data_IF_312696228255
#
_entry.id   IF_312696228255
#
_cell.length_a   1.000
_cell.length_b   1.000
_cell.length_c   1.000
_cell.angle_alpha   90.00
_cell.angle_beta   90.00
_cell.angle_gamma   90.00
#
_symmetry.space_group_name_H-M   'P 1'
#
loop_
_entity.id
_entity.type
_entity.pdbx_description
1 polymer ?
#
# COMPACT_ATOMS: atom_id res chain seq x y z
N UNK A 1 -10.22 5.26 4.92
CA UNK A 1 -10.89 5.35 4.05
C UNK A 1 -12.39 6.27 3.62
N UNK A 2 -12.81 6.73 4.06
CA UNK A 2 -13.72 7.69 3.49
C UNK A 2 -13.02 8.44 1.91
N UNK A 3 -12.21 8.38 2.09
CA UNK A 3 -11.52 9.71 0.72
C UNK A 3 -11.49 8.84 -0.04
N UNK A 4 -11.65 7.58 0.05
CA UNK A 4 -11.51 6.50 -1.96
C UNK A 4 -13.13 6.23 -1.54
N UNK A 5 -13.53 5.82 -0.91
CA UNK A 5 -15.20 5.65 -1.04
C UNK A 5 -16.32 5.99 -2.14
N UNK A 6 -15.97 7.37 -2.49
CA UNK A 6 -16.67 8.54 -3.36
C UNK A 6 -16.61 7.75 -5.06
N UNK A 7 -14.86 6.77 -4.84
CA UNK A 7 -14.90 7.01 -6.14
C UNK A 7 -14.86 5.09 -7.02
N UNK A 8 -16.22 4.84 -7.59
CA UNK A 8 -16.70 3.43 -8.28
C UNK A 8 -15.35 2.71 -8.74
N UNK A 9 -15.31 1.56 -8.26
CA UNK A 9 -13.67 0.77 -8.94
C UNK A 9 -12.47 0.55 -7.99
N UNK A 10 -12.43 1.45 -7.26
CA UNK A 10 -10.97 1.83 -6.66
C UNK A 10 -10.70 1.11 -5.81
N UNK A 11 -11.89 1.17 -4.52
CA UNK A 11 -11.53 0.20 -3.56
C UNK A 11 -11.70 -1.27 -4.20
N UNK A 12 -12.28 -1.84 -5.10
CA UNK A 12 -12.27 -3.49 -4.66
C UNK A 12 -11.04 -3.64 -5.66
N UNK A 13 -10.54 -2.84 -5.98
CA UNK A 13 -9.02 -2.66 -7.29
C UNK A 13 -7.77 -2.55 -6.24
N UNK A 14 -7.88 -2.51 -5.08
CA UNK A 14 -6.59 -2.24 -4.57
C UNK A 14 -6.80 -3.02 -3.36
N UNK A 15 -5.18 -3.51 -3.13
CA UNK A 15 -4.84 -4.05 -2.01
C UNK A 15 -3.70 -3.75 -0.87
N UNK A 16 -3.84 -3.33 0.06
CA UNK A 16 -3.23 -3.12 1.41
C UNK A 16 -2.15 -3.77 1.73
N UNK A 17 -0.89 -3.71 2.30
CA UNK A 17 -0.12 -3.99 2.59
C UNK A 17 0.31 -3.33 3.92
N UNK A 18 0.29 -3.96 5.01
CA UNK A 18 0.36 -3.33 6.52
C UNK A 18 0.28 -4.00 7.50
N UNK A 19 0.74 -3.46 8.82
CA UNK A 19 1.39 -4.23 9.94
C UNK A 19 -0.19 -4.93 10.41
N UNK A 20 -0.38 -6.01 11.07
CA UNK A 20 -1.38 -6.52 12.27
C UNK A 20 -1.75 -6.02 12.69
N UNK A 21 -1.28 -4.94 13.14
CA UNK A 21 -1.75 -3.77 14.41
C UNK A 21 -3.14 -3.16 13.75
N UNK A 22 -3.12 -3.19 12.54
CA UNK A 22 -4.17 -2.54 11.62
C UNK A 22 -5.39 -3.16 11.73
N UNK A 23 -5.79 -5.01 11.84
CA UNK A 23 -6.30 -5.83 11.99
C UNK A 23 -7.91 -5.53 13.42
N UNK A 24 -6.93 -4.64 14.02
CA UNK A 24 -7.58 -3.91 15.12
C UNK A 24 -8.39 -2.85 15.09
N UNK A 25 -8.35 -2.46 13.80
CA UNK A 25 -9.47 -1.17 13.63
C UNK A 25 -9.88 -1.03 12.99
N UNK A 26 -11.28 -0.25 13.11
CA UNK A 26 -12.21 -0.26 12.14
C UNK A 26 -11.89 -0.44 10.95
N UNK A 27 -10.71 0.35 10.63
CA UNK A 27 -9.98 0.06 8.97
C UNK A 27 -9.81 -1.11 8.88
N UNK A 28 -9.32 -2.26 9.64
CA UNK A 28 -8.54 -3.29 9.65
C UNK A 28 -9.90 -4.58 9.62
N UNK A 29 -11.28 -4.43 10.12
CA UNK A 29 -12.32 -5.33 9.72
C UNK A 29 -12.66 -5.34 8.57
N UNK A 30 -12.62 -3.80 7.32
CA UNK A 30 -12.81 -3.97 6.27
C UNK A 30 -11.94 -4.14 5.57
N UNK A 31 -10.26 -4.31 5.44
CA UNK A 31 -9.27 -5.28 5.28
C UNK A 31 -9.38 -6.07 5.29
N UNK A 32 -9.58 -6.91 6.21
CA UNK A 32 -9.93 -8.06 6.38
C UNK A 32 -11.27 -9.18 4.99
N UNK A 33 -11.92 -8.31 5.20
CA UNK A 33 -13.11 -8.91 4.50
C UNK A 33 -13.02 -8.64 2.70
N UNK A 34 -11.77 -7.57 2.68
CA UNK A 34 -11.35 -7.02 1.75
C UNK A 34 -9.78 -7.80 0.87
N UNK A 35 -9.71 -9.17 2.07
CA UNK A 35 -8.76 -9.69 1.87
C UNK A 35 -7.60 -9.14 1.34
N UNK A 36 -6.75 -7.87 2.67
CA UNK A 36 -5.79 -7.71 2.56
C UNK A 36 -4.82 -7.88 3.08
N UNK A 37 -3.39 -7.34 2.39
CA UNK A 37 -2.35 -8.33 3.59
C UNK A 37 -1.75 -7.85 4.46
N UNK A 38 -1.83 -8.60 5.54
CA UNK A 38 -1.08 -7.78 7.11
C UNK A 38 0.18 -8.85 7.21
N UNK A 39 1.31 -7.86 7.21
CA UNK A 39 2.29 -8.25 7.97
C UNK A 39 2.32 -8.08 9.39
N UNK A 40 3.28 -9.42 9.81
CA UNK A 40 3.94 -9.18 10.94
C UNK A 40 5.27 -9.00 11.61
N UNK A 41 5.20 -7.61 12.43
CA UNK A 41 6.67 -7.10 12.78
C UNK A 41 7.39 -8.19 13.59
N UNK A 42 8.63 -7.99 13.25
CA UNK A 42 9.59 -8.77 13.90
C UNK A 42 10.47 -9.25 13.09
N UNK A 43 11.90 -9.60 13.31
CA UNK A 43 13.09 -10.06 12.71
C UNK A 43 12.82 -11.94 12.04
N UNK A 44 12.22 -12.03 13.05
CA UNK A 44 11.88 -13.57 13.10
C UNK A 44 11.10 -14.91 12.03
N UNK A 45 10.19 -13.50 11.92
CA UNK A 45 9.11 -13.86 11.01
C UNK A 45 8.97 -13.25 9.61
N UNK A 46 9.90 -12.41 9.35
CA UNK A 46 10.41 -11.58 7.92
C UNK A 46 10.23 -12.40 7.11
N UNK A 47 10.85 -13.83 7.02
CA UNK A 47 11.11 -14.47 5.84
C UNK A 47 9.91 -15.23 5.75
N UNK A 48 9.03 -15.82 6.32
CA UNK A 48 7.61 -16.43 6.55
C UNK A 48 6.85 -15.43 5.69
N UNK A 49 7.00 -13.76 6.27
CA UNK A 49 5.71 -12.96 6.14
C UNK A 49 6.20 -13.03 4.40
N UNK A 50 7.30 -12.93 3.75
CA UNK A 50 7.66 -12.85 2.09
C UNK A 50 7.20 -14.06 1.50
N UNK A 51 6.76 -15.52 1.99
CA UNK A 51 6.58 -16.34 0.84
C UNK A 51 4.96 -16.22 1.32
N UNK A 52 4.22 -15.75 2.58
CA UNK A 52 3.27 -15.20 2.46
C UNK A 52 2.29 -14.47 1.80
N UNK A 53 3.29 -13.11 1.59
CA UNK A 53 3.26 -12.05 0.50
C UNK A 53 2.81 -12.90 -1.00
N UNK A 54 3.64 -13.87 -1.39
CA UNK A 54 3.85 -14.53 -2.58
C UNK A 54 2.52 -15.33 -2.66
N UNK A 55 2.29 -16.16 -2.02
CA UNK A 55 1.25 -16.64 -1.84
C UNK A 55 -0.15 -15.88 -2.01
N UNK A 56 -0.50 -15.18 -1.02
CA UNK A 56 -1.22 -14.08 -0.87
C UNK A 56 -1.76 -13.31 -2.88
N UNK A 57 -0.32 -13.37 -3.35
CA UNK A 57 -0.46 -12.08 -4.30
C UNK A 57 -1.47 -13.45 -4.91
N UNK A 58 -1.01 -14.61 -5.79
CA UNK A 58 -1.48 -15.91 -6.68
C UNK A 58 -2.96 -16.03 -5.87
N UNK A 59 -3.14 -15.96 -4.78
CA UNK A 59 -4.39 -16.44 -4.19
C UNK A 59 -5.59 -15.76 -4.19
N UNK A 60 -5.43 -14.07 -4.17
CA UNK A 60 -6.43 -12.90 -3.96
C UNK A 60 -6.34 -11.93 -5.00
N UNK A 61 -4.49 -11.55 -5.01
CA UNK A 61 -4.52 -10.19 -5.53
C UNK A 61 -4.86 -10.26 -7.39
N UNK A 62 -3.78 -11.78 -7.85
CA UNK A 62 -4.07 -11.79 -9.50
C UNK A 62 -5.70 -11.92 -9.43
N UNK A 63 -6.55 -13.15 -8.76
CA UNK A 63 -7.44 -13.73 -8.99
C UNK A 63 -9.13 -12.58 -8.90
N UNK A 64 -8.74 -11.76 -7.97
CA UNK A 64 -9.67 -10.73 -7.74
C UNK A 64 -9.54 -9.57 -8.84
N UNK A 65 -8.44 -9.66 -9.99
CA UNK A 65 -8.30 -8.66 -10.84
C UNK A 65 -8.09 -7.00 -10.20
N UNK A 66 -6.80 -7.20 -9.39
CA UNK A 66 -6.72 -5.96 -8.63
C UNK A 66 -5.64 -5.17 -9.18
N UNK A 67 -5.50 -3.83 -9.41
CA UNK A 67 -4.86 -3.26 -9.97
C UNK A 67 -4.18 -2.07 -9.22
N UNK A 68 -4.11 -1.67 -7.86
CA UNK A 68 -3.48 -1.30 -7.21
C UNK A 68 -2.71 -2.07 -5.91
N UNK A 69 -1.84 -1.88 -5.51
CA UNK A 69 -0.75 -2.11 -4.42
C UNK A 69 0.05 -1.20 -3.60
N UNK A 70 -0.61 -1.19 -2.38
CA UNK A 70 0.16 -0.25 -1.59
C UNK A 70 0.84 -0.91 -0.15
N UNK A 71 2.24 -0.63 -1.00
CA UNK A 71 3.28 -0.69 0.12
C UNK A 71 4.14 0.32 0.73
N UNK A 72 4.42 0.11 1.75
CA UNK A 72 5.27 1.31 2.92
C UNK A 72 6.78 0.55 2.62
N UNK A 73 7.68 0.60 2.07
CA UNK A 73 8.95 -0.40 1.73
C UNK A 73 9.66 0.28 3.37
N UNK A 74 9.05 1.71 3.38
CA UNK A 74 10.15 2.49 4.53
C UNK A 74 9.63 1.71 6.11
N UNK A 75 8.75 1.05 6.09
CA UNK A 75 7.07 0.44 6.87
C UNK A 75 6.80 1.49 8.00
N UNK A 76 6.09 0.95 9.15
CA UNK A 76 5.74 1.93 10.32
C UNK A 76 6.36 3.52 10.39
N UNK A 77 6.24 3.49 11.63
CA UNK A 77 6.81 5.65 12.03
C UNK A 77 8.23 6.07 11.70
N UNK A 78 8.33 6.78 11.17
CA UNK A 78 9.72 7.26 11.42
C UNK A 78 10.25 7.42 12.56
N UNK A 79 9.58 8.14 13.69
CA UNK A 79 10.52 8.31 14.86
C UNK A 79 10.99 7.05 15.54
N UNK A 80 10.12 5.72 15.13
CA UNK A 80 10.26 4.67 15.92
C UNK A 80 12.00 4.22 15.14
N UNK A 81 11.93 4.20 13.87
CA UNK A 81 12.86 3.61 13.56
C UNK A 81 14.29 4.54 12.85
N UNK A 82 14.01 5.99 12.84
CA UNK A 82 14.98 7.03 12.69
C UNK A 82 16.45 6.08 13.00
N UNK A 83 16.53 5.95 14.40
CA UNK A 83 17.54 5.29 15.04
C UNK A 83 18.35 3.81 14.83
N UNK A 84 17.44 3.19 14.45
CA UNK A 84 17.68 1.86 13.53
C UNK A 84 18.43 1.90 12.40
N UNK A 85 17.42 2.79 11.91
CA UNK A 85 17.68 3.21 10.21
C UNK A 85 19.28 3.87 10.19
N UNK A 86 19.48 4.83 10.94
CA UNK A 86 20.93 5.12 11.02
C UNK A 86 21.93 4.44 11.34
N UNK A 87 22.02 3.45 12.75
CA UNK A 87 22.93 2.44 12.34
C UNK A 87 23.43 1.43 11.47
N UNK A 88 21.67 1.15 10.68
CA UNK A 88 21.98 0.65 9.58
C UNK A 88 22.63 1.16 8.00
N UNK A 89 22.58 2.53 8.14
CA UNK A 89 22.97 3.44 7.24
C UNK A 89 24.72 3.45 7.58
N UNK A 90 25.08 3.61 9.07
CA UNK A 90 26.57 3.86 8.96
C UNK A 90 27.02 2.04 9.24
N UNK A 91 26.31 1.11 9.35
CA UNK A 91 27.46 -0.19 9.27
C UNK A 91 27.40 -0.31 7.74
N UNK A 92 26.33 0.10 6.59
CA UNK A 92 26.71 -0.40 5.15
C UNK A 92 27.41 0.57 4.48
N UNK A 93 27.51 1.88 5.28
CA UNK A 93 28.28 3.14 4.33
C UNK A 93 27.63 3.61 3.30
N UNK A 94 26.16 3.73 3.91
CA UNK A 94 24.99 4.38 3.27
C UNK A 94 25.30 5.71 3.56
N UNK A 95 24.52 7.15 3.23
CA UNK A 95 24.00 8.20 3.54
C UNK A 95 23.06 8.17 4.94
N UNK A 96 23.13 8.75 5.81
CA UNK A 96 22.32 9.21 6.71
C UNK A 96 20.91 9.83 6.24
N UNK A 97 19.60 9.44 6.50
CA UNK A 97 18.70 10.37 6.03
C UNK A 97 17.67 10.72 7.37
N UNK A 98 17.41 11.82 7.33
CA UNK A 98 16.87 12.38 8.65
C UNK A 98 15.39 12.55 8.46
N UNK A 99 14.73 12.70 7.26
CA UNK A 99 13.53 12.93 7.04
C UNK A 99 12.54 11.88 6.45
N UNK A 100 13.48 10.79 6.21
CA UNK A 100 12.76 8.98 5.95
C UNK A 100 14.10 8.17 6.40
N UNK A 101 13.26 7.34 6.89
CA UNK A 101 13.90 5.66 6.91
C UNK A 101 14.16 5.05 5.83
N UNK A 102 15.44 4.23 5.59
CA UNK A 102 16.20 3.37 4.65
C UNK A 102 14.88 2.34 4.39
N UNK A 103 14.14 2.21 3.11
CA UNK A 103 13.92 1.32 2.51
C UNK A 103 14.10 -0.45 2.93
N UNK A 104 13.33 -0.67 2.67
CA UNK A 104 13.21 -2.45 2.48
C UNK A 104 12.94 -3.12 1.35
N UNK A 105 14.13 -3.37 0.45
CA UNK A 105 13.52 -4.07 -0.75
C UNK A 105 12.97 -5.33 -0.83
N UNK A 106 13.01 -6.31 -0.10
CA UNK A 106 12.05 -7.88 0.07
C UNK A 106 10.98 -7.57 -0.44
N UNK A 107 9.83 -6.52 -0.05
CA UNK A 107 8.38 -7.10 -0.25
C UNK A 107 8.33 -6.40 -1.90
N UNK A 108 8.83 -5.37 -2.15
CA UNK A 108 9.34 -5.04 -3.27
C UNK A 108 9.55 -6.17 -4.44
N UNK A 109 10.91 -6.40 -3.92
CA UNK A 109 11.12 -7.78 -4.94
C UNK A 109 10.77 -8.75 -5.32
N UNK A 110 9.61 -9.17 -4.30
CA UNK A 110 8.59 -10.55 -4.37
C UNK A 110 7.65 -9.93 -5.26
N UNK A 111 6.78 -8.82 -5.07
CA UNK A 111 5.88 -7.95 -5.97
C UNK A 111 6.18 -7.99 -7.63
N UNK A 112 7.67 -7.06 -7.90
CA UNK A 112 7.96 -7.07 -9.44
C UNK A 112 9.08 -8.58 -9.72
N UNK A 113 8.55 -9.58 -8.97
CA UNK A 113 8.86 -11.15 -9.53
C UNK A 113 7.77 -11.92 -9.89
N UNK A 114 6.89 -11.34 -9.58
CA UNK A 114 5.25 -12.25 -9.30
C UNK A 114 4.48 -11.80 -10.38
N UNK A 115 4.69 -9.80 -10.49
CA UNK A 115 3.67 -9.15 -10.78
C UNK A 115 4.22 -8.31 -11.66
N UNK A 116 5.68 -8.21 -11.59
CA UNK A 116 6.80 -7.09 -12.96
C UNK A 116 5.85 -7.19 -14.01
N UNK A 117 6.69 -6.35 -14.65
CA UNK A 117 6.58 -6.01 -16.19
C UNK A 117 7.45 -7.94 -16.78
N UNK A 118 6.76 -8.05 -17.63
CA UNK A 118 7.18 -9.68 -18.15
C UNK A 118 8.07 -9.43 -19.43
N UNK A 119 9.28 -9.15 -18.94
CA UNK A 119 10.74 -9.28 -20.13
C UNK A 119 10.49 -10.47 -21.16
N UNK A 120 10.28 -10.03 -22.43
CA UNK A 120 10.10 -11.17 -23.49
C UNK A 120 11.87 -11.66 -23.33
N UNK A 121 12.02 -12.35 -22.12
CA UNK A 121 13.40 -13.41 -22.43
C UNK A 121 13.32 -14.58 -23.60
N UNK A 122 13.67 -14.04 -24.73
CA UNK A 122 14.12 -14.87 -25.83
C UNK A 122 15.51 -16.31 -24.75
N UNK A 123 14.76 -16.96 -24.81
CA UNK A 123 15.46 -18.76 -24.28
C UNK A 123 15.88 -18.35 -22.75
N UNK A 124 14.53 -19.06 -21.72
CA UNK A 124 15.45 -19.84 -20.98
C UNK A 124 14.24 -20.87 -20.31
N UNK A 125 14.64 -21.71 -20.57
CA UNK A 125 13.61 -22.75 -20.75
C UNK A 125 13.09 -22.97 -18.78
N UNK A 126 12.09 -22.99 -18.93
CA UNK A 126 11.19 -23.25 -17.49
C UNK A 126 11.04 -24.69 -17.24
N UNK A 127 11.92 -25.50 -17.07
CA UNK A 127 12.26 -26.96 -17.14
C UNK A 127 10.79 -27.36 -15.52
N UNK A 128 9.72 -27.65 -16.04
CA UNK A 128 8.64 -28.52 -14.72
C UNK A 128 7.74 -29.07 -15.59
N UNK A 129 7.55 -30.37 -15.52
CA UNK A 129 6.22 -31.11 -16.04
C UNK A 129 6.17 -31.59 -17.38
N UNK A 130 6.53 -33.13 -17.53
CA UNK A 130 5.85 -33.95 -18.36
C UNK A 130 4.52 -34.30 -18.10
N UNK A 131 3.71 -34.29 -19.70
CA UNK A 131 2.77 -35.01 -19.60
C UNK A 131 2.53 -35.12 -20.96
N UNK A 132 2.47 -36.00 -21.51
CA UNK A 132 2.22 -36.42 -23.03
C UNK A 132 0.87 -35.42 -23.85
N UNK A 133 1.28 -35.46 -25.34
CA UNK A 133 -0.03 -35.77 -25.94
C UNK A 133 -0.31 -34.10 -26.69
N UNK A 134 0.62 -34.20 -28.25
CA UNK A 134 -0.39 -33.37 -29.34
C UNK A 134 -0.84 -32.11 -29.71
N UNK A 135 0.18 -31.68 -30.21
CA UNK A 135 0.22 -31.06 -31.62
C UNK A 135 -1.09 -29.91 -31.86
N UNK A 136 -0.91 -28.58 -32.18
CA UNK A 136 -1.32 -28.03 -32.92
C UNK A 136 -0.52 -26.34 -32.72
N UNK A 137 -0.70 -25.98 -33.94
CA UNK A 137 0.00 -24.51 -34.00
C UNK A 137 -1.01 -23.77 -33.19
N UNK A 138 -0.61 -22.96 -32.25
CA UNK A 138 -2.07 -21.69 -32.07
C UNK A 138 -0.93 -21.11 -31.23
N UNK A 139 -0.38 -19.33 -32.19
CA UNK A 139 0.24 -18.10 -31.81
C UNK A 139 -0.55 -18.13 -30.13
N UNK A 140 0.62 -18.52 -29.60
CA UNK A 140 0.19 -17.99 -27.92
C UNK A 140 -0.59 -16.47 -28.26
N UNK A 141 -1.55 -16.25 -28.04
CA UNK A 141 -1.85 -14.90 -27.79
C UNK A 141 -1.93 -14.61 -26.17
N UNK A 142 -0.40 -14.57 -25.44
CA UNK A 142 -1.15 -14.22 -24.44
C UNK A 142 -2.30 -13.20 -23.68
N UNK A 143 -3.14 -13.50 -23.57
CA UNK A 143 -4.48 -12.95 -23.35
C UNK A 143 -4.73 -12.54 -21.85
N UNK A 144 -3.27 -10.92 -21.75
CA UNK A 144 -2.65 -10.72 -20.56
C UNK A 144 -4.29 -10.50 -19.81
N UNK A 145 -4.82 -10.76 -18.52
CA UNK A 145 -6.07 -10.28 -18.04
C UNK A 145 -5.68 -8.94 -17.21
N UNK A 146 -6.38 -7.87 -16.88
CA UNK A 146 -6.03 -6.68 -15.96
C UNK A 146 -6.01 -7.17 -14.52
N UNK A 147 -4.58 -7.12 -14.21
CA UNK A 147 -3.79 -7.23 -13.04
C UNK A 147 -3.11 -8.34 -13.06
N UNK A 148 -2.76 -8.80 -13.88
CA UNK A 148 -2.00 -9.88 -14.19
C UNK A 148 -0.06 -9.45 -13.89
N UNK A 149 -0.27 -8.19 -14.02
CA UNK A 149 1.55 -7.11 -14.38
C UNK A 149 0.85 -5.63 -13.78
N UNK A 150 2.17 -5.33 -13.03
CA UNK A 150 1.90 -3.82 -12.83
C UNK A 150 2.73 -3.35 -13.87
N UNK A 151 2.21 -2.67 -14.24
CA UNK A 151 2.50 -1.22 -15.18
C UNK A 151 3.40 -0.22 -14.28
N UNK A 152 3.03 0.56 -13.31
CA UNK A 152 3.37 1.69 -12.89
C UNK A 152 3.79 1.68 -11.30
N UNK A 153 5.10 2.42 -11.05
CA UNK A 153 5.05 2.90 -8.96
C UNK A 153 5.04 4.19 -9.06
N UNK A 154 4.05 4.05 -8.13
CA UNK A 154 3.27 5.47 -8.14
C UNK A 154 4.07 5.52 -6.82
N UNK A 155 4.89 6.61 -6.92
CA UNK A 155 6.24 7.15 -5.68
C UNK A 155 5.45 8.25 -4.69
N UNK A 156 4.97 8.09 -3.72
CA UNK A 156 4.44 9.15 -2.86
C UNK A 156 5.23 9.84 -1.64
N UNK A 157 5.54 10.93 -1.70
CA UNK A 157 6.10 11.38 -0.40
C UNK A 157 4.79 12.55 0.52
N UNK A 158 5.08 12.64 1.52
CA UNK A 158 4.19 13.27 2.73
C UNK A 158 4.87 14.40 2.84
N UNK A 159 4.51 15.65 3.16
CA UNK A 159 5.23 16.48 3.92
C UNK A 159 4.02 16.98 5.19
N UNK A 160 4.16 16.85 6.62
CA UNK A 160 3.85 17.16 7.36
C UNK A 160 3.69 18.62 8.19
N UNK A 161 3.19 19.78 8.65
CA UNK A 161 3.36 20.89 9.40
C UNK A 161 4.44 20.09 10.58
N UNK A 162 5.38 21.22 10.62
CA UNK A 162 6.59 20.77 11.82
C UNK A 162 7.34 19.26 11.65
N UNK A 163 7.02 19.00 10.78
CA UNK A 163 7.53 17.52 10.44
C UNK A 163 7.20 16.34 11.59
N UNK A 164 5.87 16.69 11.99
CA UNK A 164 5.34 16.11 12.63
C UNK A 164 4.46 15.08 12.09
N UNK A 165 4.55 13.67 11.86
CA UNK A 165 3.48 12.87 10.83
C UNK A 165 2.00 13.22 12.31
N UNK A 166 1.09 12.63 11.15
CA UNK A 166 -0.28 12.66 12.13
C UNK A 166 -0.14 11.38 12.88
N UNK A 167 -0.90 11.35 14.13
CA UNK A 167 -0.90 10.49 14.82
C UNK A 167 -2.31 9.43 14.33
N UNK A 168 -2.03 8.14 14.33
CA UNK A 168 -3.01 7.75 13.83
C UNK A 168 -4.30 7.64 14.76
N UNK A 169 -4.25 8.01 16.27
CA UNK A 169 -5.34 8.18 17.15
C UNK A 169 -6.09 9.48 16.42
N UNK A 170 -5.34 10.64 16.52
CA UNK A 170 -5.91 11.93 15.63
C UNK A 170 -6.48 11.74 14.07
N UNK A 171 -6.09 10.37 13.31
CA UNK A 171 -6.64 10.16 12.17
C UNK A 171 -7.75 9.76 12.63
N UNK A 172 -7.97 9.18 13.62
CA UNK A 172 -9.64 7.93 14.13
C UNK A 172 -10.42 8.55 14.43
N UNK A 173 -9.88 9.37 15.17
CA UNK A 173 -10.85 10.25 16.44
C UNK A 173 -10.73 11.58 15.67
N UNK A 174 -10.28 12.01 14.49
CA UNK A 174 -10.66 13.89 14.49
C UNK A 174 -10.18 14.66 15.38
N UNK A 175 -9.56 14.27 16.77
CA UNK A 175 -9.35 15.18 17.85
C UNK A 175 -8.17 15.93 17.54
N UNK A 176 -8.00 16.58 16.14
CA UNK A 176 -6.99 17.44 16.16
C UNK A 176 -7.22 19.24 15.30
N UNK A 177 -6.42 19.94 15.54
CA UNK A 177 -6.88 21.02 14.79
C UNK A 177 -7.00 21.09 12.99
N UNK A 178 -6.93 21.50 12.62
CA UNK A 178 -6.88 21.68 10.87
C UNK A 178 -5.08 21.57 10.79
N UNK A 179 -5.14 21.14 9.66
CA UNK A 179 -3.97 20.88 9.58
C UNK A 179 -3.57 20.86 7.79
N UNK A 180 -2.57 21.67 6.93
CA UNK A 180 -1.65 21.62 5.44
C UNK A 180 -1.08 20.23 5.62
N UNK A 181 -1.61 19.19 5.04
CA UNK A 181 -0.44 18.04 4.43
C UNK A 181 -0.02 18.51 3.35
N UNK A 182 1.00 18.57 2.24
CA UNK A 182 1.31 18.11 1.37
C UNK A 182 1.33 16.93 0.80
N UNK A 183 1.40 16.30 -0.47
CA UNK A 183 1.90 15.70 -1.22
C UNK A 183 2.16 15.28 -2.12
N UNK A 184 3.14 14.61 -2.70
CA UNK A 184 3.99 15.19 -4.19
C UNK A 184 3.78 13.52 -3.93
N UNK A 185 3.36 13.55 -5.71
CA UNK A 185 3.82 12.26 -6.33
C UNK A 185 4.59 12.03 -7.56
N UNK A 186 5.17 10.82 -8.04
CA UNK A 186 5.76 11.05 -9.24
C UNK A 186 5.84 9.20 -9.37
N UNK A 187 5.39 9.17 -11.11
CA UNK A 187 5.21 7.97 -11.89
C UNK A 187 6.58 7.51 -12.63
N UNK A 188 6.46 6.02 -11.99
CA UNK A 188 7.41 5.51 -12.93
C UNK A 188 7.44 3.87 -13.77
N UNK A 189 7.86 4.09 -15.04
CA UNK A 189 7.67 2.57 -15.33
C UNK A 189 7.51 1.83 -14.78
N UNK A 190 7.00 0.57 -14.59
CA UNK A 190 7.62 -0.99 -13.61
C UNK A 190 8.68 -1.42 -14.25
N UNK A 191 9.41 -1.00 -15.64
CA UNK A 191 10.21 -1.80 -16.58
C UNK A 191 11.72 -0.52 -16.02
N UNK A 192 11.65 0.09 -15.30
CA UNK A 192 12.48 1.10 -14.98
C UNK A 192 13.44 0.56 -13.64
N UNK A 193 12.22 -0.48 -12.94
CA UNK A 193 13.09 -0.89 -11.91
C UNK A 193 14.16 -2.01 -11.99
N UNK A 194 14.82 -2.01 -11.93
CA UNK A 194 15.93 -3.20 -12.26
C UNK A 194 15.63 -4.59 -11.63
N UNK A 195 15.58 -5.36 -12.50
CA UNK A 195 15.40 -6.96 -12.23
C UNK A 195 15.89 -7.51 -10.96
N UNK A 196 17.58 -7.10 -11.19
CA UNK A 196 18.40 -8.02 -10.00
C UNK A 196 18.40 -7.46 -8.93
N UNK A 197 18.65 -8.16 -7.72
CA UNK A 197 18.41 -7.82 -6.70
C UNK A 197 19.40 -6.27 -5.97
N UNK A 198 20.39 -6.22 -6.14
CA UNK A 198 21.26 -5.17 -6.16
C UNK A 198 20.74 -3.25 -6.43
N UNK A 199 20.75 -4.16 -8.14
CA UNK A 199 20.23 -2.93 -8.98
C UNK A 199 18.81 -2.11 -8.19
N UNK A 200 17.69 -3.26 -7.76
CA UNK A 200 16.74 -2.70 -7.16
C UNK A 200 16.79 -2.48 -5.69
N UNK A 201 17.24 -2.90 -5.53
CA UNK A 201 17.47 -1.97 -4.12
C UNK A 201 18.09 -0.60 -4.20
N UNK A 202 19.55 -0.60 -5.07
CA UNK A 202 20.03 0.75 -5.24
C UNK A 202 18.91 1.52 -6.02
N UNK A 203 18.21 1.17 -7.13
CA UNK A 203 17.03 2.03 -7.39
C UNK A 203 16.35 2.62 -6.42
N UNK A 204 15.68 1.70 -5.13
CA UNK A 204 14.98 2.09 -4.15
C UNK A 204 15.55 2.91 -2.55
N UNK A 205 16.84 2.51 -2.83
CA UNK A 205 17.16 3.80 -1.89
C UNK A 205 17.71 5.19 -2.54
N UNK A 206 18.06 5.02 -4.15
CA UNK A 206 18.35 6.21 -4.89
C UNK A 206 16.59 7.23 -4.57
N UNK A 207 15.74 6.69 -4.70
CA UNK A 207 14.67 7.07 -4.19
C UNK A 207 13.89 7.48 -3.17
N UNK A 208 14.73 7.09 -1.91
CA UNK A 208 14.88 7.79 -0.62
C UNK A 208 15.55 8.73 -0.08
N UNK A 209 16.74 8.20 -0.75
CA UNK A 209 17.78 9.96 -0.64
C UNK A 209 17.01 11.09 -1.35
N UNK A 210 16.57 10.78 -2.41
CA UNK A 210 16.12 12.12 -3.30
C UNK A 210 14.62 12.08 -2.33
N UNK A 211 14.11 11.93 -2.06
CA UNK A 211 12.90 12.12 -0.67
C UNK A 211 13.24 13.45 0.08
N UNK A 212 14.19 12.29 0.63
CA UNK A 212 15.04 13.09 1.91
C UNK A 212 15.64 14.20 1.55
N UNK A 213 15.97 15.06 0.70
CA UNK A 213 16.42 16.36 0.19
C UNK A 213 15.06 16.61 -0.26
N UNK A 214 14.36 16.41 -1.02
CA UNK A 214 13.33 17.05 -1.58
C UNK A 214 12.35 17.61 -0.54
N UNK A 215 12.25 16.55 1.02
CA UNK A 215 12.13 17.10 2.20
C UNK A 215 12.63 18.49 2.73
N UNK A 216 13.86 18.39 2.96
CA UNK A 216 14.32 19.30 3.22
C UNK A 216 14.33 20.62 2.47
N UNK A 217 14.30 20.62 1.37
CA UNK A 217 14.15 21.63 0.77
C UNK A 217 12.47 22.21 1.00
N UNK A 218 11.74 21.32 0.83
CA UNK A 218 10.35 21.93 0.97
C UNK A 218 9.94 22.26 2.84
N UNK A 219 11.08 22.00 3.58
CA UNK A 219 10.89 22.35 4.88
C UNK A 219 11.45 23.97 4.83
N UNK A 220 12.66 23.76 4.06
CA UNK A 220 13.52 24.91 3.65
C UNK A 220 12.96 26.41 3.40
N UNK A 221 11.49 25.79 1.70
CA UNK A 221 11.14 26.83 0.95
C UNK A 221 9.26 26.91 1.02
N UNK A 222 8.68 26.10 1.92
CA UNK A 222 7.55 25.38 1.37
C UNK A 222 7.04 24.91 0.34
N UNK A 223 8.03 24.38 -0.55
CA UNK A 223 7.53 23.96 -1.92
C UNK A 223 8.05 23.03 -2.14
N UNK A 224 7.62 21.52 -2.56
CA UNK A 224 8.29 20.85 -3.53
C UNK A 224 8.85 21.35 -5.31
N UNK A 225 9.60 20.77 -5.50
CA UNK A 225 10.27 20.77 -6.75
C UNK A 225 9.43 20.57 -7.63
N UNK A 226 9.01 21.49 -8.20
CA UNK A 226 7.85 21.50 -9.57
C UNK A 226 8.38 21.13 -10.62
N UNK A 227 8.66 20.80 -11.88
CA UNK A 227 9.00 20.56 -12.90
C UNK A 227 7.86 21.50 -13.77
N UNK A 228 7.00 21.99 -14.00
CA UNK A 228 6.02 22.74 -14.95
C UNK A 228 5.13 23.66 -13.32
N UNK A 229 4.81 24.91 -14.51
CA UNK A 229 3.33 25.55 -13.53
C UNK A 229 2.36 25.16 -13.31
N UNK A 230 2.36 23.24 -12.85
CA UNK A 230 1.33 22.55 -12.46
C UNK A 230 0.57 22.95 -11.44
N UNK A 231 -0.76 22.88 -11.80
CA UNK A 231 -1.83 23.70 -10.76
C UNK A 231 -1.55 22.78 -9.73
N UNK A 232 -1.68 23.29 -8.22
CA UNK A 232 -1.53 22.99 -6.67
C UNK A 232 -3.10 22.67 -6.67
N UNK A 233 -3.42 21.56 -6.53
CA UNK A 233 -4.76 20.65 -6.52
C UNK A 233 -4.87 20.67 -5.09
N UNK A 234 -5.87 21.61 -4.26
CA UNK A 234 -6.28 21.56 -3.39
C UNK A 234 -7.27 20.83 -2.79
N UNK A 235 -7.17 19.75 -1.72
CA UNK A 235 -8.31 19.01 -1.00
C UNK A 235 -8.70 19.14 0.31
N UNK A 236 -9.76 19.16 0.29
CA UNK A 236 -10.12 19.42 2.04
C UNK A 236 -10.53 18.29 1.95
N UNK A 237 -9.87 17.79 3.36
CA UNK A 237 -10.53 16.69 3.82
C UNK A 237 -11.18 16.73 5.47
N UNK A 238 -12.48 16.53 5.35
CA UNK A 238 -13.12 16.75 6.21
C UNK A 238 -14.17 15.58 6.95
N UNK A 239 -13.50 15.64 8.30
CA UNK A 239 -14.27 14.58 8.97
C UNK A 239 -15.02 15.15 9.85
N UNK A 240 -16.72 14.53 9.52
CA UNK A 240 -17.55 15.01 10.42
C UNK A 240 -18.18 14.13 10.92
N UNK A 241 -17.90 14.70 12.53
CA UNK A 241 -18.01 13.50 13.42
C UNK A 241 -19.46 13.35 13.86
N UNK A 242 -20.37 14.07 13.88
CA UNK A 242 -21.44 14.51 13.65
C UNK A 242 -22.58 13.69 12.74
N UNK A 243 -22.25 13.90 11.54
CA UNK A 243 -22.77 12.95 10.56
C UNK A 243 -22.21 11.59 11.29
N UNK A 244 -20.97 11.11 11.08
CA UNK A 244 -20.69 9.49 11.49
C UNK A 244 -22.05 9.20 12.88
N UNK A 245 -21.61 10.08 14.19
CA UNK A 245 -22.45 9.82 15.01
C UNK A 245 -24.01 9.38 14.56
N UNK A 246 -24.65 10.19 13.73
CA UNK A 246 -26.18 9.88 13.55
C UNK A 246 -26.01 9.18 12.57
N UNK A 247 -24.94 8.38 12.08
CA UNK A 247 -25.38 7.54 10.77
C UNK A 247 -25.34 6.07 11.92
N UNK A 248 -24.40 6.04 12.94
CA UNK A 248 -24.69 5.21 13.39
C UNK A 248 -25.58 4.42 14.85
N UNK A 249 -26.13 5.93 14.92
CA UNK A 249 -27.29 5.89 15.47
C UNK A 249 -28.37 5.23 14.93
N UNK A 250 -28.69 5.67 13.98
CA UNK A 250 -29.30 5.32 12.86
C UNK A 250 -29.37 3.64 12.29
N UNK A 251 -28.41 3.46 12.35
CA UNK A 251 -28.09 1.89 12.22
C UNK A 251 -28.34 1.08 13.10
N UNK A 252 -27.80 1.47 14.49
CA UNK A 252 -27.41 0.81 15.58
C UNK A 252 -29.06 0.43 16.00
N UNK A 253 -30.03 1.78 15.75
CA UNK A 253 -31.51 1.84 15.97
C UNK A 253 -32.26 0.77 14.81
N UNK A 254 -31.91 0.89 13.96
CA UNK A 254 -32.69 -0.08 12.91
C UNK A 254 -32.33 -1.54 13.42
N UNK A 255 -31.15 -1.85 13.77
CA UNK A 255 -30.52 -3.30 13.77
C UNK A 255 -31.55 -3.66 14.86
N UNK A 256 -31.67 -2.90 16.44
CA UNK A 256 -32.11 -3.23 17.12
C UNK A 256 -33.92 -3.27 16.84
N UNK A 257 -34.62 -2.43 16.23
CA UNK A 257 -35.88 -3.02 15.76
C UNK A 257 -35.63 -4.43 15.08
N UNK A 258 -35.30 -4.27 14.28
CA UNK A 258 -35.09 -5.87 13.23
C UNK A 258 -34.71 -6.83 13.75
N UNK A 259 -34.22 -6.60 15.20
CA UNK A 259 -33.89 -7.89 15.85
C UNK A 259 -34.99 -8.14 16.68
N UNK A 260 -35.56 -6.97 17.46
CA UNK A 260 -36.96 -7.21 18.19
C UNK A 260 -38.02 -7.88 17.35
N UNK A 261 -38.16 -7.88 15.72
CA UNK A 261 -39.05 -7.68 15.22
C UNK A 261 -38.86 -9.09 14.75
N UNK A 262 -37.50 -9.73 14.82
CA UNK A 262 -37.81 -10.92 13.94
C UNK A 262 -37.73 -12.08 15.68
N UNK A 263 -37.61 -11.25 16.80
CA UNK A 263 -37.61 -12.13 17.90
C UNK A 263 -39.06 -12.05 18.12
N UNK A 264 -39.88 -11.25 17.85
CA UNK A 264 -40.88 -11.77 18.32
C UNK A 264 -41.65 -12.54 16.86
N UNK A 265 -41.53 -12.56 15.54
CA UNK A 265 -41.83 -13.33 14.83
C UNK A 265 -41.68 -14.94 15.02
N UNK A 266 -40.44 -14.93 15.41
CA UNK A 266 -39.63 -16.58 15.84
C UNK A 266 -40.83 -16.62 17.04
N UNK A 267 -41.21 -15.94 18.12
CA UNK A 267 -41.83 -16.57 19.21
C UNK A 267 -43.19 -17.05 18.60
N UNK A 268 -43.61 -16.52 17.64
CA UNK A 268 -45.11 -16.98 17.09
C UNK A 268 -44.80 -18.31 16.32
N UNK A 269 -43.26 -18.76 15.66
CA UNK A 269 -43.39 -19.94 14.91
C UNK A 269 -42.71 -21.04 16.23
N UNK A 270 -42.52 -21.10 17.32
CA UNK A 270 -42.54 -21.67 18.26
C UNK A 270 -43.29 -21.74 19.73
#
# INVERSE_FOLDING_TARGET
MAAWNPRPGVLSNLMWIMDRVFKFTNFGIVSVLHQDFFIQAGQAKREQSLVELKEHIHKYYIPLGRQFMVLFPEGGFLHKRREVSQRFAEKNNLPKLEYVSLPRAGALKIIMEEVGPQVPTAGTSKQGYKKDDVNQNSTRIIDTKSGDTIEWVLDVTIAYPDRIPLHLQDIVCGTRPPCRTHLHYRLYPSSEVPTDTEGMTQWLYDRFIEKDKMLEEFYRTGQFPSKDSSTQVVRQVRQDNVRYLILHLFFIASTFLQYRIFCELWSYMW
#
